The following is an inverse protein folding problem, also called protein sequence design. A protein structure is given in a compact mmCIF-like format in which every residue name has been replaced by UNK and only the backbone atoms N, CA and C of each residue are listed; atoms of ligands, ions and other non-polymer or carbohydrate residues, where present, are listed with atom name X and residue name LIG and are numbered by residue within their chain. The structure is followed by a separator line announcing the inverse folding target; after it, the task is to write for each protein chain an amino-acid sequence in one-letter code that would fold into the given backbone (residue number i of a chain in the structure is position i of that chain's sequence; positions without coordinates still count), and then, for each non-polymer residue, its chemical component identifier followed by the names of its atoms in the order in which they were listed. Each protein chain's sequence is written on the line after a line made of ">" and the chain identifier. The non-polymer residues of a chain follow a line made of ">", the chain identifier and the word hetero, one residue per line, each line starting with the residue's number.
data_IF_008550579981
#
_entry.id   IF_008550579981
#
_cell.length_a   1.000
_cell.length_b   1.000
_cell.length_c   1.000
_cell.angle_alpha   90.00
_cell.angle_beta   90.00
_cell.angle_gamma   90.00
#
_symmetry.space_group_name_H-M   'P 1'
#
loop_
_entity.id
_entity.type
_entity.pdbx_description
1 polymer ?
#
# COMPACT_ATOMS: atom_id res chain seq x y z
N UNK A 1 -1.51 9.93 31.86
CA UNK A 1 -1.96 10.95 32.11
C UNK A 1 -2.62 10.87 30.60
N UNK A 2 -4.09 11.03 30.23
CA UNK A 2 -4.40 11.05 29.00
C UNK A 2 -4.81 12.38 28.54
N UNK A 3 -3.50 12.93 27.51
CA UNK A 3 -3.57 14.38 27.15
C UNK A 3 -4.73 14.42 25.90
N UNK A 4 -6.14 15.29 27.00
CA UNK A 4 -7.25 14.99 26.12
C UNK A 4 -7.42 16.07 24.99
N UNK A 5 -7.34 16.33 23.60
CA UNK A 5 -7.46 17.18 22.64
C UNK A 5 -8.77 17.97 23.10
N UNK A 6 -8.32 19.30 22.73
CA UNK A 6 -8.84 20.49 22.96
C UNK A 6 -9.94 20.44 21.74
N UNK A 7 -11.64 20.15 22.33
CA UNK A 7 -12.35 20.33 21.48
C UNK A 7 -13.10 21.52 20.72
N UNK A 8 -11.79 22.35 20.44
CA UNK A 8 -12.27 23.37 19.46
C UNK A 8 -12.24 23.22 17.97
N UNK A 9 -13.27 22.95 17.37
CA UNK A 9 -13.52 22.80 15.98
C UNK A 9 -12.39 22.16 14.82
N UNK A 10 -12.02 20.90 14.93
CA UNK A 10 -11.07 20.59 13.88
C UNK A 10 -11.82 19.53 13.61
N UNK A 11 -12.65 19.57 12.50
CA UNK A 11 -13.56 18.63 12.06
C UNK A 11 -13.13 18.72 10.53
N UNK A 12 -12.88 17.47 9.98
CA UNK A 12 -11.70 16.71 8.49
C UNK A 12 -12.77 16.15 8.16
N UNK A 13 -13.91 16.78 7.07
CA UNK A 13 -15.16 15.73 6.51
C UNK A 13 -14.07 14.78 5.67
N UNK A 14 -13.64 13.33 5.89
CA UNK A 14 -12.90 12.68 5.23
C UNK A 14 -13.54 12.53 3.32
N UNK A 15 -14.39 13.19 3.06
CA UNK A 15 -14.92 13.71 1.87
C UNK A 15 -14.00 15.01 1.49
N UNK A 16 -13.34 15.91 2.09
CA UNK A 16 -12.97 17.04 1.72
C UNK A 16 -11.65 17.68 2.03
N UNK A 17 -11.20 16.38 2.81
CA UNK A 17 -9.64 16.79 3.10
C UNK A 17 -9.13 15.09 3.09
N UNK A 18 -8.29 15.31 2.19
CA UNK A 18 -7.18 14.06 1.67
C UNK A 18 -6.23 13.97 2.99
N UNK A 19 -6.16 14.35 3.54
CA UNK A 19 -5.64 14.60 4.88
C UNK A 19 -5.62 14.19 6.52
N UNK A 20 -7.65 13.87 5.91
CA UNK A 20 -8.64 13.30 7.18
C UNK A 20 -7.86 12.07 7.85
N UNK A 21 -8.01 11.34 6.81
CA UNK A 21 -7.52 9.68 7.27
C UNK A 21 -6.02 9.49 7.72
N UNK A 22 -4.83 10.63 7.38
CA UNK A 22 -3.17 10.46 7.55
C UNK A 22 -3.81 11.33 9.15
N UNK A 23 -4.42 12.02 9.18
CA UNK A 23 -4.53 12.74 10.60
C UNK A 23 -5.44 11.58 11.45
N UNK A 24 -6.05 10.65 11.49
CA UNK A 24 -6.85 9.68 11.97
C UNK A 24 -5.98 8.77 12.58
N UNK A 25 -5.16 8.22 11.21
CA UNK A 25 -3.66 7.03 11.24
C UNK A 25 -3.21 7.65 12.58
N UNK A 26 -2.75 8.77 12.38
CA UNK A 26 -1.45 9.34 13.47
C UNK A 26 -2.05 9.70 14.89
N UNK A 27 -3.60 10.26 15.54
CA UNK A 27 -3.88 10.08 16.11
C UNK A 27 -4.20 8.79 16.79
N UNK A 28 -4.58 7.28 15.83
CA UNK A 28 -4.37 5.88 16.71
C UNK A 28 -3.06 5.66 17.01
N UNK A 29 -2.16 6.08 15.94
CA UNK A 29 -0.44 5.69 16.40
C UNK A 29 -0.60 6.17 18.20
N UNK A 30 -0.89 7.56 18.40
CA UNK A 30 -0.57 7.86 19.42
C UNK A 30 -1.54 6.97 20.43
N UNK A 31 -2.52 6.51 20.24
CA UNK A 31 -3.27 5.83 21.28
C UNK A 31 -4.66 6.54 21.47
N UNK A 32 -4.96 7.76 20.64
CA UNK A 32 -6.23 7.99 21.11
C UNK A 32 -7.35 7.14 20.79
N UNK A 33 -8.18 6.94 21.28
CA UNK A 33 -9.29 5.97 21.26
C UNK A 33 -9.94 5.75 20.05
N UNK A 34 -10.51 4.91 19.51
CA UNK A 34 -11.33 4.45 18.11
C UNK A 34 -12.40 5.48 18.22
N UNK A 35 -13.09 5.49 18.99
CA UNK A 35 -14.37 6.80 19.54
C UNK A 35 -14.26 7.68 19.17
N UNK A 36 -13.05 8.18 19.81
CA UNK A 36 -12.39 9.81 19.82
C UNK A 36 -12.25 10.16 18.79
N UNK A 37 -11.28 8.93 18.10
CA UNK A 37 -11.40 9.40 16.32
C UNK A 37 -12.32 9.26 15.08
N UNK A 38 -12.80 8.33 15.53
CA UNK A 38 -14.26 8.72 15.16
C UNK A 38 -15.41 9.65 14.90
N UNK A 39 -15.58 10.17 16.20
CA UNK A 39 -15.82 11.39 17.10
C UNK A 39 -15.67 12.97 16.00
N UNK A 40 -14.46 12.48 15.61
CA UNK A 40 -13.23 14.14 14.51
C UNK A 40 -13.47 13.61 13.01
N UNK A 41 -13.71 12.29 12.91
CA UNK A 41 -13.67 12.61 11.59
C UNK A 41 -14.81 12.72 10.63
N UNK A 42 -15.74 11.99 11.58
CA UNK A 42 -17.65 11.95 11.60
C UNK A 42 -17.79 13.16 11.43
N UNK A 43 -18.32 13.41 11.11
CA UNK A 43 -19.31 14.90 10.79
C UNK A 43 -20.46 14.36 11.85
N UNK A 44 -21.08 15.19 13.24
CA UNK A 44 -22.05 15.18 13.85
C UNK A 44 -23.45 14.74 13.49
N UNK A 45 -23.67 13.63 12.71
CA UNK A 45 -24.90 13.64 12.13
C UNK A 45 -26.01 12.95 13.42
N UNK A 46 -26.70 13.52 13.96
CA UNK A 46 -27.62 13.24 15.23
C UNK A 46 -28.22 11.95 15.40
N UNK A 47 -27.78 11.30 14.83
CA UNK A 47 -28.05 9.64 14.48
C UNK A 47 -27.20 8.51 15.28
N UNK A 48 -27.70 7.30 15.70
CA UNK A 48 -26.71 6.27 16.42
C UNK A 48 -26.10 5.75 15.31
N UNK A 49 -26.12 5.73 14.24
CA UNK A 49 -25.36 4.93 12.91
C UNK A 49 -24.84 5.94 11.91
N UNK A 50 -23.91 5.87 11.07
CA UNK A 50 -23.29 5.44 10.45
C UNK A 50 -23.87 6.08 9.13
N UNK A 51 -24.07 6.88 8.55
CA UNK A 51 -24.83 6.89 7.38
C UNK A 51 -24.00 5.98 6.15
N UNK A 52 -25.09 4.50 5.22
CA UNK A 52 -24.46 3.47 4.61
C UNK A 52 -23.13 3.99 4.26
N UNK A 53 -22.86 5.12 3.34
CA UNK A 53 -22.12 5.46 2.93
C UNK A 53 -20.51 5.49 3.21
N UNK A 54 -20.51 5.51 4.73
CA UNK A 54 -19.47 6.12 5.42
C UNK A 54 -19.25 5.06 6.45
N UNK A 55 -19.98 3.86 6.82
CA UNK A 55 -19.64 2.55 7.44
C UNK A 55 -17.95 1.91 7.13
N UNK A 56 -17.33 2.24 5.69
CA UNK A 56 -16.50 1.40 5.58
C UNK A 56 -15.18 3.14 6.80
N UNK A 57 -15.57 3.67 7.40
CA UNK A 57 -14.19 4.19 7.87
C UNK A 57 -14.55 4.04 9.51
N UNK A 58 -15.81 3.57 9.63
CA UNK A 58 -15.94 2.99 10.83
C UNK A 58 -15.16 1.80 11.31
N UNK A 59 -15.14 1.17 10.23
CA UNK A 59 -14.77 -0.44 9.92
C UNK A 59 -12.74 0.18 9.45
N UNK A 60 -12.76 0.60 8.84
CA UNK A 60 -11.55 1.27 8.98
C UNK A 60 -10.88 1.39 10.16
N UNK A 61 -11.73 2.52 10.73
CA UNK A 61 -10.82 3.43 11.82
C UNK A 61 -10.19 2.32 13.27
N UNK A 62 -11.55 1.14 13.29
CA UNK A 62 -11.22 -0.04 14.69
C UNK A 62 -10.31 -0.75 13.67
N UNK A 63 -10.12 -1.42 12.68
CA UNK A 63 -9.28 -2.39 12.39
C UNK A 63 -7.98 -1.43 12.21
N UNK A 64 -7.12 -0.05 12.53
CA UNK A 64 -6.01 0.42 12.96
C UNK A 64 -6.05 0.46 13.84
N UNK A 65 -6.99 0.78 15.25
CA UNK A 65 -7.25 0.45 16.54
C UNK A 65 -6.20 -0.65 16.98
N UNK A 66 -6.94 -1.85 16.28
CA UNK A 66 -6.89 -3.54 16.89
C UNK A 66 -5.57 -3.53 16.22
N UNK A 67 -4.52 -2.85 14.96
CA UNK A 67 -3.42 -3.31 14.23
C UNK A 67 -2.24 -2.24 15.61
N UNK A 68 -2.74 -0.77 15.88
CA UNK A 68 -1.89 -0.13 16.97
C UNK A 68 -1.93 -0.80 18.52
N UNK A 69 -2.62 -1.86 18.80
CA UNK A 69 -3.00 -2.67 19.88
C UNK A 69 -1.91 -3.83 20.17
N UNK A 70 -1.47 -4.21 18.44
CA UNK A 70 -0.97 -5.71 18.23
C UNK A 70 -1.99 -6.45 18.62
N UNK A 71 -3.14 -6.17 18.26
CA UNK A 71 -4.21 -7.50 18.05
C UNK A 71 -4.12 -7.78 16.61
N UNK A 72 -3.56 -8.15 16.03
CA UNK A 72 -3.00 -8.53 14.03
C UNK A 72 -4.57 -9.22 13.40
N UNK A 73 -5.13 -10.15 15.03
CA UNK A 73 -5.99 -11.40 14.09
C UNK A 73 -7.03 -10.23 13.93
N UNK A 74 -7.46 -9.17 14.99
CA UNK A 74 -9.20 -8.68 15.08
C UNK A 74 -8.73 -8.37 14.04
N UNK A 75 -7.92 -7.38 13.62
CA UNK A 75 -7.30 -6.48 12.71
C UNK A 75 -7.56 -6.95 11.37
N UNK A 76 -6.74 -7.79 11.06
CA UNK A 76 -6.73 -8.66 9.82
C UNK A 76 -8.42 -9.01 9.67
N UNK A 77 -9.43 -10.02 10.32
CA UNK A 77 -10.40 -10.10 10.34
C UNK A 77 -11.30 -8.38 9.76
N UNK A 78 -11.12 -7.58 10.36
CA UNK A 78 -11.98 -6.10 10.43
C UNK A 78 -11.85 -5.54 8.88
N UNK A 79 -9.95 -5.66 8.05
CA UNK A 79 -9.65 -5.44 7.17
C UNK A 79 -10.71 -6.20 5.93
N UNK A 80 -10.26 -7.73 6.22
CA UNK A 80 -11.28 -8.69 5.15
C UNK A 80 -12.48 -8.29 5.02
N UNK A 81 -13.78 -7.90 6.44
CA UNK A 81 -14.72 -7.87 5.70
C UNK A 81 -15.14 -5.92 5.28
N UNK A 82 -13.82 -5.38 5.13
CA UNK A 82 -14.10 -4.13 4.50
C UNK A 82 -13.44 -4.57 3.15
N UNK A 83 -12.53 -5.17 2.76
CA UNK A 83 -12.19 -5.64 1.48
C UNK A 83 -13.64 -6.52 0.61
N UNK A 84 -14.36 -6.88 1.23
CA UNK A 84 -15.48 -7.80 0.80
C UNK A 84 -16.73 -6.62 0.26
N UNK A 85 -16.12 -5.64 0.52
CA UNK A 85 -17.29 -4.55 0.23
C UNK A 85 -16.34 -3.35 -0.86
N UNK A 86 -14.90 -3.79 -1.06
CA UNK A 86 -14.22 -3.24 -2.43
C UNK A 86 -14.57 -3.40 -3.64
N UNK A 87 -15.76 -4.22 -4.23
CA UNK A 87 -16.12 -4.01 -5.27
C UNK A 87 -17.07 -2.70 -5.54
N UNK A 88 -17.56 -2.32 -4.36
CA UNK A 88 -18.39 -1.23 -5.46
C UNK A 88 -17.26 0.43 -5.77
N UNK A 89 -16.39 0.18 -5.03
CA UNK A 89 -15.95 2.15 -4.02
C UNK A 89 -14.95 2.75 -4.33
N UNK A 90 -15.09 3.77 -4.45
CA UNK A 90 -14.06 4.53 -4.49
C UNK A 90 -12.89 4.54 -4.18
N UNK A 91 -11.53 5.39 -4.74
CA UNK A 91 -10.27 5.44 -4.56
C UNK A 91 -9.82 6.02 -3.19
N UNK A 92 -10.97 6.43 -2.48
CA UNK A 92 -10.35 6.95 -1.17
C UNK A 92 -10.41 5.41 -0.16
N UNK A 93 -11.27 4.53 -0.60
CA UNK A 93 -11.17 3.39 0.50
C UNK A 93 -9.72 2.04 0.47
N UNK A 94 -9.01 2.47 -0.67
CA UNK A 94 -7.48 2.01 -0.88
C UNK A 94 -6.45 2.65 0.21
N UNK A 95 -6.83 3.58 0.45
CA UNK A 95 -5.92 4.43 1.69
C UNK A 95 -6.08 3.62 3.01
N UNK A 96 -5.10 2.91 3.33
CA UNK A 96 -5.10 2.03 4.82
C UNK A 96 -5.24 0.76 4.44
N UNK A 97 -5.37 -0.19 3.49
CA UNK A 97 -5.23 -0.97 3.10
C UNK A 97 -3.47 -1.83 2.54
N UNK A 98 -2.57 -0.37 2.98
CA UNK A 98 -1.49 -0.92 2.59
C UNK A 98 -1.24 -1.70 3.80
N UNK A 99 -1.63 -1.36 4.70
CA UNK A 99 -1.22 -2.32 6.93
C UNK A 99 -1.84 -3.38 6.16
N UNK A 100 -2.74 -3.45 5.66
CA UNK A 100 -3.73 -5.01 5.23
C UNK A 100 -3.08 -5.72 4.87
N UNK A 101 -2.44 -5.59 3.75
CA UNK A 101 -1.20 -6.33 2.86
C UNK A 101 0.28 -6.52 3.65
N UNK A 102 0.75 -5.70 4.32
CA UNK A 102 1.72 -5.58 5.22
C UNK A 102 1.85 -7.02 6.06
N UNK A 103 0.33 -6.85 7.18
CA UNK A 103 -0.26 -8.15 7.88
C UNK A 103 -0.02 -9.11 7.46
N UNK A 104 -1.24 -9.32 6.12
CA UNK A 104 -1.27 -10.42 5.45
C UNK A 104 0.16 -11.12 4.93
N UNK A 105 1.17 -10.64 4.38
CA UNK A 105 2.78 -10.75 4.01
C UNK A 105 3.54 -11.30 5.26
N UNK A 106 3.37 -10.61 6.55
CA UNK A 106 3.81 -10.98 8.21
C UNK A 106 3.34 -12.23 8.35
N UNK A 107 2.00 -12.29 8.21
CA UNK A 107 1.76 -13.86 8.93
C UNK A 107 1.68 -14.91 7.53
N UNK A 108 1.96 -14.80 6.56
CA UNK A 108 2.53 -15.74 5.71
C UNK A 108 1.32 -16.32 4.67
N UNK A 109 0.33 -15.10 5.03
CA UNK A 109 -0.44 -15.91 4.33
C UNK A 109 -1.12 -15.18 2.81
N UNK A 110 -0.10 -16.18 2.02
CA UNK A 110 -0.15 -15.69 0.61
C UNK A 110 -1.12 -15.79 -0.42
N UNK A 111 -1.89 -16.53 -0.30
CA UNK A 111 -3.38 -16.90 -0.78
C UNK A 111 -4.26 -15.59 -0.60
N UNK A 112 -4.30 -15.56 0.64
CA UNK A 112 -5.55 -14.20 1.30
C UNK A 112 -4.73 -12.83 0.38
N UNK A 113 -3.59 -12.65 0.59
CA UNK A 113 -2.56 -11.54 0.00
C UNK A 113 -3.04 -11.77 -1.99
N UNK A 114 -2.76 -12.77 -2.01
CA UNK A 114 -2.79 -12.88 -3.77
C UNK A 114 -4.50 -12.51 -4.44
N UNK A 115 -5.42 -13.04 -3.46
CA UNK A 115 -6.70 -12.42 -3.88
C UNK A 115 -6.92 -11.23 -3.48
N UNK A 116 -6.42 -10.71 -2.53
CA UNK A 116 -6.59 -8.69 -2.16
C UNK A 116 -5.73 -8.10 -3.16
N UNK A 117 -4.38 -8.53 -3.30
CA UNK A 117 -3.74 -8.04 -4.59
C UNK A 117 -4.59 -8.34 -6.24
N UNK A 118 -5.11 -9.09 -6.03
CA UNK A 118 -6.12 -9.00 -7.93
C UNK A 118 -7.29 -8.42 -7.38
N UNK A 119 -7.92 -8.26 -6.50
CA UNK A 119 -9.28 -7.20 -6.11
C UNK A 119 -8.75 -5.79 -6.23
N UNK A 120 -7.63 -5.19 -5.33
CA UNK A 120 -6.90 -4.05 -5.64
C UNK A 120 -6.65 -3.63 -6.94
N UNK A 121 -5.68 -4.64 -7.80
CA UNK A 121 -5.28 -4.37 -9.26
C UNK A 121 -6.61 -4.46 -10.26
N UNK A 122 -8.00 -4.87 -10.04
CA UNK A 122 -8.85 -5.14 -11.04
C UNK A 122 -9.65 -3.84 -10.34
N UNK A 123 -9.87 -3.56 -9.21
CA UNK A 123 -10.68 -1.78 -8.68
C UNK A 123 -10.01 -1.26 -8.87
N UNK A 124 -8.89 -0.77 -9.49
CA UNK A 124 -7.83 0.30 -9.09
C UNK A 124 -7.11 0.81 -10.77
N UNK A 125 -7.73 0.40 -11.65
CA UNK A 125 -7.31 0.25 -12.79
C UNK A 125 -6.07 1.70 -13.07
N UNK A 126 -7.06 2.31 -12.41
CA UNK A 126 -5.97 4.28 -12.74
C UNK A 126 -5.41 4.16 -11.26
N UNK A 127 -5.04 3.67 -10.86
CA UNK A 127 -4.26 4.48 -9.24
C UNK A 127 -2.91 3.62 -9.23
N UNK A 128 -1.90 4.82 -9.09
CA UNK A 128 -0.63 4.39 -8.84
C UNK A 128 -0.68 4.42 -7.44
N UNK A 129 -1.34 4.15 -6.61
CA UNK A 129 -1.46 4.23 -5.31
C UNK A 129 -1.36 2.63 -5.07
N UNK A 130 -1.83 1.51 -6.24
CA UNK A 130 -1.37 -0.01 -6.19
C UNK A 130 -0.57 -0.59 -6.28
N UNK A 131 0.54 0.12 -6.89
CA UNK A 131 1.79 -0.38 -7.15
C UNK A 131 2.49 -0.53 -5.93
N UNK A 132 2.35 -0.54 -4.43
CA UNK A 132 2.92 -0.79 -3.11
C UNK A 132 2.52 -2.07 -3.12
N UNK A 133 0.65 -2.59 -2.94
CA UNK A 133 0.86 -3.59 -2.76
C UNK A 133 0.89 -4.59 -3.62
N UNK A 134 1.47 -4.49 -4.88
CA UNK A 134 2.34 -5.24 -5.95
C UNK A 134 3.18 -5.43 -5.57
N UNK A 135 4.02 -4.83 -4.91
CA UNK A 135 4.91 -4.61 -4.66
C UNK A 135 5.42 -4.97 -3.27
N UNK A 136 5.01 -5.26 -2.10
CA UNK A 136 4.88 -6.35 -0.95
C UNK A 136 4.56 -7.63 -1.65
N UNK A 137 3.46 -8.24 -2.34
CA UNK A 137 2.81 -9.20 -2.87
C UNK A 137 4.47 -10.20 -3.63
N UNK A 138 5.03 -9.06 -4.08
CA UNK A 138 6.63 -9.79 -4.79
C UNK A 138 7.26 -9.77 -3.88
N UNK A 139 7.86 -8.99 -3.23
CA UNK A 139 8.64 -9.48 -2.15
C UNK A 139 8.37 -10.77 -1.11
N UNK A 140 7.13 -10.92 -1.13
CA UNK A 140 6.57 -12.40 -0.37
C UNK A 140 6.66 -13.66 -1.37
N UNK A 141 6.69 -13.13 -2.45
CA UNK A 141 6.90 -14.47 -4.04
C UNK A 141 8.01 -14.99 -4.06
N UNK A 142 8.97 -13.78 -4.34
CA UNK A 142 10.49 -13.87 -4.06
C UNK A 142 11.56 -15.04 -3.65
N UNK A 143 11.10 -14.84 -2.29
CA UNK A 143 11.26 -16.20 -1.10
C UNK A 143 10.69 -17.26 -1.44
N UNK A 144 10.19 -17.90 -2.41
CA UNK A 144 10.06 -19.01 -2.94
C UNK A 144 10.75 -18.79 -4.49
N UNK A 145 10.96 -20.03 -4.99
CA UNK A 145 11.95 -19.80 -6.17
C UNK A 145 10.67 -20.24 -7.21
N UNK A 146 9.48 -21.32 -7.15
CA UNK A 146 8.31 -21.38 -7.58
C UNK A 146 7.61 -20.15 -8.12
N UNK A 147 7.61 -19.46 -7.28
CA UNK A 147 6.43 -18.06 -7.36
C UNK A 147 7.65 -16.40 -8.34
N UNK A 148 8.70 -16.94 -8.49
CA UNK A 148 9.77 -15.77 -9.12
C UNK A 148 9.16 -15.50 -9.78
N UNK A 149 9.23 -15.85 -10.79
CA UNK A 149 8.29 -15.98 -12.40
C UNK A 149 7.17 -14.38 -12.31
N UNK A 150 5.99 -15.27 -11.61
CA UNK A 150 4.86 -14.82 -10.95
C UNK A 150 5.03 -13.01 -10.54
N UNK A 151 5.92 -12.95 -9.10
CA UNK A 151 6.56 -11.58 -9.12
C UNK A 151 6.90 -10.83 -9.68
N UNK A 152 7.78 -11.10 -10.98
CA UNK A 152 8.25 -10.91 -12.35
C UNK A 152 7.24 -9.60 -13.03
N UNK A 153 6.09 -10.81 -13.44
CA UNK A 153 4.70 -10.71 -14.26
C UNK A 153 4.04 -9.48 -13.33
N UNK A 154 4.14 -9.56 -12.19
CA UNK A 154 3.52 -8.57 -10.77
C UNK A 154 4.20 -6.86 -11.57
N UNK A 155 5.65 -6.98 -11.17
CA UNK A 155 6.60 -6.09 -11.18
C UNK A 155 6.58 -5.01 -12.37
N UNK A 156 6.32 -5.90 -13.63
CA UNK A 156 6.56 -5.82 -14.86
C UNK A 156 4.84 -4.70 -15.30
N UNK A 157 4.10 -5.09 -14.78
CA UNK A 157 2.58 -4.48 -14.56
C UNK A 157 2.55 -3.76 -13.94
N UNK A 158 3.04 -3.76 -12.59
CA UNK A 158 3.61 -2.23 -11.65
C UNK A 158 4.43 -0.99 -12.80
N UNK A 159 5.23 -1.15 -13.19
CA UNK A 159 6.08 -0.28 -14.27
C UNK A 159 5.40 0.13 -14.93
N UNK A 160 3.92 -0.41 -15.80
CA UNK A 160 3.69 0.03 -16.49
C UNK A 160 2.63 0.81 -15.75
N UNK A 161 1.72 1.19 -14.66
CA UNK A 161 1.13 1.98 -14.16
C UNK A 161 1.96 3.65 -13.40
N UNK A 162 3.07 2.44 -13.00
CA UNK A 162 4.04 4.13 -12.28
C UNK A 162 5.01 4.11 -13.36
N UNK A 163 5.97 4.45 -13.94
CA UNK A 163 7.48 4.61 -14.65
C UNK A 163 8.36 4.69 -13.73
N UNK A 164 7.98 5.29 -12.72
CA UNK A 164 8.80 6.34 -11.67
C UNK A 164 8.69 5.15 -10.22
N UNK A 165 8.19 3.95 -10.07
CA UNK A 165 8.04 3.31 -8.65
C UNK A 165 9.55 2.36 -8.46
N UNK A 166 10.30 3.31 -7.73
CA UNK A 166 11.86 2.80 -8.03
C UNK A 166 11.43 1.51 -6.70
N UNK A 167 10.95 1.21 -6.02
CA UNK A 167 10.67 -0.06 -5.27
C UNK A 167 10.74 -1.22 -5.79
N UNK A 168 9.92 -0.99 -7.03
CA UNK A 168 9.77 -2.36 -8.40
C UNK A 168 10.71 -2.43 -9.04
N UNK A 169 11.74 -1.49 -9.12
CA UNK A 169 12.42 -1.64 -10.19
C UNK A 169 13.63 -2.10 -9.28
N UNK A 170 14.35 -2.13 -7.86
CA UNK A 170 15.09 -2.23 -7.48
C UNK A 170 14.71 -3.87 -7.00
N UNK A 171 13.57 -4.42 -7.21
CA UNK A 171 13.01 -5.87 -6.65
C UNK A 171 12.73 -6.62 -8.09
N UNK A 172 12.73 -5.63 -9.39
CA UNK A 172 12.84 -6.72 -10.71
C UNK A 172 14.02 -6.63 -10.99
N UNK A 173 14.87 -5.68 -10.52
CA UNK A 173 17.00 -6.15 -10.81
C UNK A 173 17.47 -7.13 -9.96
N UNK A 174 16.40 -7.04 -8.60
CA UNK A 174 17.48 -8.84 -7.76
C UNK A 174 17.02 -9.66 -8.35
N UNK A 175 15.86 -9.71 -9.20
CA UNK A 175 15.56 -11.22 -9.94
C UNK A 175 16.31 -11.19 -11.30
N UNK A 176 16.53 -10.28 -11.84
CA UNK A 176 17.16 -10.15 -13.19
C UNK A 176 18.93 -10.90 -12.49
N UNK A 177 19.09 -10.43 -11.40
CA UNK A 177 20.55 -11.00 -11.09
C UNK A 177 20.62 -12.30 -10.42
N UNK A 178 19.93 -12.79 -9.52
CA UNK A 178 19.24 -13.77 -9.57
C UNK A 178 19.30 -15.30 -10.95
N UNK A 179 18.50 -14.40 -11.92
CA UNK A 179 18.53 -15.09 -13.57
C UNK A 179 20.22 -15.22 -14.30
N UNK A 180 20.46 -14.54 -13.30
CA UNK A 180 22.36 -13.87 -14.26
C UNK A 180 21.93 -12.97 -15.78
N UNK A 181 20.89 -12.54 -15.98
CA UNK A 181 20.45 -11.69 -16.41
C UNK A 181 20.65 -10.00 -16.68
N UNK A 182 21.74 -9.83 -16.48
CA UNK A 182 22.12 -8.30 -15.97
C UNK A 182 22.28 -7.65 -17.16
N UNK A 183 22.09 -8.23 -18.19
CA UNK A 183 21.48 -7.03 -19.45
C UNK A 183 20.27 -6.03 -19.22
N UNK A 184 19.28 -6.95 -18.64
CA UNK A 184 18.43 -6.39 -18.49
C UNK A 184 17.75 -5.60 -17.61
N UNK A 185 18.46 -6.02 -15.95
CA UNK A 185 18.77 -5.01 -15.15
C UNK A 185 19.59 -4.03 -15.74
N UNK A 186 20.68 -3.94 -15.86
CA UNK A 186 20.94 -2.11 -16.49
C UNK A 186 20.20 -1.69 -17.64
N UNK A 187 19.91 -2.30 -18.47
CA UNK A 187 18.67 -1.43 -19.43
C UNK A 187 17.62 -0.42 -18.48
N UNK A 188 17.00 -1.46 -17.32
CA UNK A 188 16.22 -0.92 -16.64
C UNK A 188 16.66 0.37 -15.50
N UNK A 189 17.86 0.05 -14.99
CA UNK A 189 18.47 0.86 -14.48
C UNK A 189 18.59 2.53 -15.21
N UNK A 190 19.13 2.21 -16.13
CA UNK A 190 19.76 3.05 -17.41
C UNK A 190 18.30 3.99 -18.04
N UNK A 191 16.74 2.78 -18.19
CA UNK A 191 15.79 3.79 -18.18
C UNK A 191 15.78 4.88 -17.23
N UNK A 192 15.94 4.67 -15.94
CA UNK A 192 15.52 5.43 -14.51
C UNK A 192 16.59 6.62 -14.38
N UNK A 193 17.73 6.61 -14.82
CA UNK A 193 18.22 7.77 -14.74
C UNK A 193 18.47 8.68 -16.05
N UNK A 194 18.37 10.11 -15.52
CA UNK A 194 17.97 11.31 -16.29
C UNK A 194 19.28 11.30 -16.96
N UNK A 195 19.02 11.80 -18.33
CA UNK A 195 19.61 11.78 -19.73
C UNK A 195 20.79 12.67 -19.31
N UNK A 196 21.07 13.15 -18.72
CA UNK A 196 22.34 13.88 -18.25
C UNK A 196 23.13 13.01 -17.67
N UNK A 197 22.95 12.15 -16.58
CA UNK A 197 24.07 11.04 -16.07
C UNK A 197 23.93 10.17 -16.77
N UNK A 198 23.10 9.78 -17.88
CA UNK A 198 23.68 8.40 -18.81
C UNK A 198 24.86 8.88 -19.71
N UNK A 199 25.37 10.02 -19.74
CA UNK A 199 26.57 10.32 -20.49
C UNK A 199 27.92 9.83 -19.69
N UNK A 200 27.63 10.15 -18.04
CA UNK A 200 28.56 9.71 -18.06
C UNK A 200 29.02 8.25 -17.38
N UNK A 201 27.41 7.14 -17.22
CA UNK A 201 27.85 6.10 -16.99
C UNK A 201 27.81 5.07 -18.26
N UNK A 202 27.29 5.35 -19.56
CA UNK A 202 28.02 5.05 -20.88
C UNK A 202 29.36 5.10 -21.36
N UNK A 203 29.71 6.07 -20.13
CA UNK A 203 31.62 6.08 -20.57
C UNK A 203 32.13 5.45 -19.61
N UNK A 204 31.75 4.85 -18.87
CA UNK A 204 32.43 4.18 -17.51
C UNK A 204 31.91 2.23 -18.02
N UNK A 205 30.49 2.22 -18.45
CA UNK A 205 30.38 0.74 -18.24
C UNK A 205 30.80 0.21 -19.52
N UNK A 206 31.39 1.20 -20.84
CA UNK A 206 31.67 0.46 -22.03
C UNK A 206 33.50 -0.20 -21.92
N UNK A 207 33.87 0.22 -20.52
CA UNK A 207 35.43 -0.55 -20.94
C UNK A 207 35.46 -2.04 -20.61
N UNK A 208 34.45 -2.64 -20.26
CA UNK A 208 34.59 -3.83 -19.60
C UNK A 208 34.01 -4.83 -20.49
N UNK A 209 33.79 -4.51 -21.97
CA UNK A 209 33.42 -5.53 -23.10
C UNK A 209 34.96 -5.83 -23.71
N UNK A 210 35.81 -5.61 -22.97
CA UNK A 210 37.08 -5.55 -23.92
C UNK A 210 38.04 -6.40 -22.68
N UNK A 211 37.70 -7.33 -21.89
CA UNK A 211 38.42 -8.61 -20.95
C UNK A 211 37.64 -9.89 -20.81
#
# INVERSE_FOLDING_TARGET
>A
MGSRIPKHKVVFPSTECPLALEAAKGLLELGVKPVEVAALVLHPTGGSSLPPNMEWLGQWIKANAHFHAREYASSIANFKQLEARVHSLDPYQVRGMDIYAALLAKDKKVKELETFVLVMVNALVHASECTYHVQLYASVLMKNPVTVEKAKLCLEKALKLDSNHLPAVYLLAEIYDQERAYLKGIELYVLQTPPLSRCWLFRVVRPLDYL
#
